data_IF_232530971854
#
_entry.id   IF_232530971854
#
_cell.length_a   1.000
_cell.length_b   1.000
_cell.length_c   1.000
_cell.angle_alpha   90.00
_cell.angle_beta   90.00
_cell.angle_gamma   90.00
#
_symmetry.space_group_name_H-M   'P 1'
#
loop_
_entity.id
_entity.type
_entity.pdbx_description
1 polymer ?
#
# COMPACT_ATOMS: atom_id res chain seq x y z
N UNK A 1 17.57 -24.01 9.81
CA UNK A 1 16.51 -23.85 9.24
C UNK A 1 16.27 -22.22 8.21
N UNK A 2 15.97 -22.47 7.05
CA UNK A 2 16.16 -21.05 6.34
C UNK A 2 14.17 -20.25 6.14
N UNK A 3 14.13 -19.93 6.74
CA UNK A 3 12.69 -18.99 6.65
C UNK A 3 12.73 -17.89 5.32
N UNK A 4 12.12 -18.45 4.36
CA UNK A 4 11.64 -17.30 3.01
C UNK A 4 10.30 -16.29 3.37
N UNK A 5 10.96 -15.60 3.44
CA UNK A 5 9.60 -14.42 3.37
C UNK A 5 9.67 -12.86 2.65
N UNK A 6 8.41 -12.85 2.08
CA UNK A 6 8.00 -11.54 1.70
C UNK A 6 7.60 -10.52 2.33
N UNK A 7 8.31 -9.14 1.61
CA UNK A 7 8.12 -8.39 3.19
C UNK A 7 7.62 -7.05 2.08
N UNK A 8 6.59 -6.34 2.58
CA UNK A 8 6.40 -5.11 1.72
C UNK A 8 6.04 -3.76 3.09
N UNK A 9 7.25 -2.97 3.14
CA UNK A 9 7.18 -2.04 3.68
C UNK A 9 6.24 -0.82 3.02
N UNK A 10 4.90 -0.75 3.36
CA UNK A 10 4.00 -0.08 2.90
C UNK A 10 3.90 1.26 4.16
N UNK A 11 3.11 2.39 3.67
CA UNK A 11 2.96 3.91 4.43
C UNK A 11 2.21 3.73 5.84
N UNK A 12 0.82 2.64 5.38
CA UNK A 12 -0.23 2.38 6.40
C UNK A 12 0.48 1.09 7.26
N UNK A 13 0.78 0.03 6.42
CA UNK A 13 0.97 -1.49 6.70
C UNK A 13 2.37 -2.05 6.52
N UNK A 14 2.49 -2.53 7.08
CA UNK A 14 4.11 -3.66 6.89
C UNK A 14 3.37 -4.72 6.80
N UNK A 15 3.52 -5.43 5.69
CA UNK A 15 3.31 -7.03 5.40
C UNK A 15 4.15 -7.74 5.44
N UNK A 16 4.46 -8.92 6.04
CA UNK A 16 5.13 -10.18 5.74
C UNK A 16 4.22 -11.16 5.45
N UNK A 17 4.78 -11.53 4.63
CA UNK A 17 4.05 -13.10 3.35
C UNK A 17 5.08 -13.98 3.67
N UNK A 18 4.56 -15.39 3.83
CA UNK A 18 5.07 -16.28 3.96
C UNK A 18 4.25 -17.64 3.49
N UNK A 19 4.49 -18.36 2.43
CA UNK A 19 4.04 -19.42 1.68
C UNK A 19 3.49 -20.86 2.90
N UNK A 20 3.78 -20.81 3.94
CA UNK A 20 3.06 -21.54 4.78
C UNK A 20 2.27 -20.81 6.14
N UNK A 21 2.81 -19.68 6.67
CA UNK A 21 2.22 -19.13 8.06
C UNK A 21 1.55 -18.24 6.86
N UNK A 22 1.34 -17.47 6.31
CA UNK A 22 0.23 -17.30 5.22
C UNK A 22 0.28 -15.41 5.15
N UNK A 23 -0.22 -14.57 5.72
CA UNK A 23 -0.21 -12.86 5.22
C UNK A 23 0.16 -12.23 6.63
N UNK A 24 0.72 -11.55 7.46
CA UNK A 24 0.69 -10.89 8.89
C UNK A 24 1.10 -9.50 8.40
N UNK A 25 0.11 -8.78 8.45
CA UNK A 25 0.32 -7.32 9.00
C UNK A 25 0.06 -6.72 10.26
N UNK A 26 0.88 -5.71 10.20
CA UNK A 26 1.17 -4.90 11.19
C UNK A 26 1.13 -3.25 11.05
N UNK A 27 0.78 -2.47 11.98
CA UNK A 27 0.30 -1.16 11.26
C UNK A 27 1.69 -0.40 11.30
N UNK A 28 1.94 0.25 10.21
CA UNK A 28 3.22 0.95 9.65
C UNK A 28 3.39 2.69 10.56
N UNK A 29 3.83 2.27 12.20
CA UNK A 29 3.80 3.55 12.70
C UNK A 29 4.19 3.25 14.16
N UNK A 30 4.76 3.91 14.55
CA UNK A 30 5.46 4.75 15.85
C UNK A 30 5.02 5.68 16.96
N UNK A 31 4.28 4.91 17.67
CA UNK A 31 4.07 6.31 18.97
C UNK A 31 5.72 6.53 19.97
N UNK A 32 5.57 8.26 20.12
CA UNK A 32 6.82 8.64 20.24
C UNK A 32 5.77 9.90 21.64
N UNK A 33 6.90 9.48 22.72
CA UNK A 33 6.82 10.70 23.11
C UNK A 33 7.52 12.15 23.34
N UNK A 34 6.77 13.40 23.26
CA UNK A 34 7.09 14.37 22.68
C UNK A 34 8.52 15.10 23.01
N UNK A 35 8.32 14.72 24.55
CA UNK A 35 9.51 15.44 25.49
C UNK A 35 10.63 14.65 25.48
N UNK A 36 10.62 13.31 25.49
CA UNK A 36 12.16 12.68 25.55
C UNK A 36 12.23 12.34 23.86
N UNK A 37 11.18 12.31 22.94
CA UNK A 37 12.09 11.68 21.48
C UNK A 37 12.48 10.16 21.97
N UNK A 38 11.60 9.54 22.64
CA UNK A 38 11.74 8.10 22.46
C UNK A 38 10.32 7.38 21.99
N UNK A 39 11.04 6.42 21.49
CA UNK A 39 9.52 5.11 21.31
C UNK A 39 8.95 4.69 22.03
N UNK A 40 7.64 4.76 22.20
CA UNK A 40 6.94 4.29 24.03
C UNK A 40 6.59 2.33 22.73
N UNK A 41 5.99 2.55 21.99
CA UNK A 41 5.24 1.57 21.21
C UNK A 41 5.36 1.33 19.66
N UNK A 42 5.46 0.69 19.11
CA UNK A 42 5.28 -0.05 17.66
C UNK A 42 4.03 -0.53 17.16
N UNK A 43 3.67 -0.56 15.94
CA UNK A 43 2.69 -1.40 15.51
C UNK A 43 1.34 -1.13 15.65
N UNK A 44 0.40 -2.50 15.79
CA UNK A 44 -0.97 -2.17 16.58
C UNK A 44 -1.02 -1.40 17.75
N UNK A 45 0.13 -1.92 18.78
CA UNK A 45 0.16 -1.10 19.54
C UNK A 45 0.30 -0.05 20.34
N UNK A 46 0.72 0.65 19.18
CA UNK A 46 0.75 2.23 19.10
C UNK A 46 0.27 2.77 18.78
N UNK A 47 -1.42 2.52 17.78
CA UNK A 47 -2.41 2.79 17.69
C UNK A 47 -3.25 2.74 18.88
N UNK A 48 -3.15 2.05 20.04
CA UNK A 48 -4.35 1.70 20.89
C UNK A 48 -3.82 2.59 21.92
N UNK A 49 -2.55 2.45 22.63
CA UNK A 49 -2.25 3.44 23.45
C UNK A 49 -1.80 4.99 22.56
N UNK A 50 -1.82 5.01 21.37
CA UNK A 50 -2.07 6.74 20.96
C UNK A 50 -3.19 6.91 21.00
N UNK A 51 -4.58 6.96 21.27
CA UNK A 51 -5.37 7.37 21.88
C UNK A 51 -5.78 7.58 23.71
N UNK A 52 -5.19 6.89 24.32
CA UNK A 52 -5.16 7.02 25.70
C UNK A 52 -3.54 8.47 26.31
N UNK A 53 -2.61 8.18 25.31
CA UNK A 53 -1.80 9.39 25.46
C UNK A 53 -1.58 10.70 24.76
N UNK A 54 -2.41 10.68 23.78
CA UNK A 54 -2.97 11.61 22.87
C UNK A 54 -2.08 13.23 23.13
N UNK A 55 -2.27 13.25 24.18
CA UNK A 55 -1.44 15.09 25.19
C UNK A 55 -0.18 14.79 25.22
N UNK A 56 0.49 13.25 25.19
CA UNK A 56 1.88 13.23 25.37
C UNK A 56 2.76 12.60 24.80
N UNK A 57 1.77 12.13 23.72
CA UNK A 57 2.78 11.44 22.67
C UNK A 57 2.05 11.95 20.92
N UNK A 58 2.97 11.70 20.26
CA UNK A 58 2.64 11.59 18.99
C UNK A 58 2.78 10.45 18.04
N UNK A 59 1.69 10.06 17.18
CA UNK A 59 2.00 8.81 15.87
C UNK A 59 2.84 9.40 15.04
N UNK A 60 3.83 8.44 14.76
CA UNK A 60 4.67 9.07 13.62
C UNK A 60 4.39 8.11 12.53
N UNK A 61 4.69 7.71 11.28
CA UNK A 61 5.03 6.87 10.44
C UNK A 61 6.19 6.99 9.74
N UNK A 62 7.45 5.34 9.45
CA UNK A 62 7.98 5.73 9.29
C UNK A 62 8.18 6.01 7.54
N UNK A 63 7.82 5.60 6.60
CA UNK A 63 7.53 6.08 5.37
C UNK A 63 6.58 7.30 4.99
N UNK A 64 6.89 7.97 4.04
CA UNK A 64 5.98 8.87 3.55
C UNK A 64 6.05 8.27 1.69
N UNK A 65 5.05 8.85 1.02
CA UNK A 65 4.93 8.36 -0.51
C UNK A 65 6.08 7.57 -0.89
N UNK A 66 6.08 5.97 0.05
CA UNK A 66 6.94 4.82 -0.54
C UNK A 66 8.49 4.82 -0.07
N UNK A 67 8.40 6.35 0.39
CA UNK A 67 10.14 6.19 1.06
C UNK A 67 10.26 6.12 2.00
N UNK A 68 11.39 6.13 2.09
CA UNK A 68 12.07 5.93 4.22
C UNK A 68 11.96 7.32 4.61
N UNK A 69 11.21 7.71 5.74
CA UNK A 69 11.33 8.73 5.89
C UNK A 69 12.20 9.26 7.79
N UNK A 70 12.03 7.79 8.64
CA UNK A 70 12.99 8.42 9.47
C UNK A 70 13.74 6.85 9.58
N UNK A 71 14.60 7.06 10.01
CA UNK A 71 15.65 5.95 9.96
C UNK A 71 15.32 4.77 10.94
N UNK A 72 15.37 5.56 12.48
CA UNK A 72 15.42 4.75 13.45
C UNK A 72 13.91 4.50 14.09
N UNK A 73 13.43 5.18 13.95
CA UNK A 73 11.73 4.55 13.60
C UNK A 73 11.45 3.37 12.71
N UNK A 74 12.04 3.54 11.35
CA UNK A 74 11.51 2.30 10.78
C UNK A 74 12.37 1.11 11.26
N UNK A 75 13.74 1.57 11.59
CA UNK A 75 14.22 0.17 12.10
C UNK A 75 13.65 -0.53 13.04
N UNK A 76 12.72 0.46 14.33
CA UNK A 76 12.12 -0.41 15.41
C UNK A 76 11.26 -0.37 15.28
N UNK A 77 9.81 -0.54 13.83
CA UNK A 77 8.99 -1.19 13.33
C UNK A 77 9.38 -2.36 12.87
N UNK A 78 10.28 -2.56 11.86
CA UNK A 78 11.27 -3.27 10.89
C UNK A 78 11.20 -4.49 12.51
N UNK A 79 12.11 -4.41 13.16
CA UNK A 79 12.79 -5.23 14.35
C UNK A 79 11.92 -5.92 14.83
N UNK A 80 10.65 -4.91 15.54
CA UNK A 80 9.72 -5.27 15.80
C UNK A 80 8.64 -6.95 14.94
N UNK A 81 8.77 -6.84 13.49
CA UNK A 81 8.02 -7.16 13.09
C UNK A 81 8.61 -8.80 12.59
N UNK A 82 10.05 -8.53 12.69
CA UNK A 82 11.19 -9.20 12.05
C UNK A 82 11.19 -10.14 13.37
N UNK A 83 11.30 -9.81 14.38
CA UNK A 83 11.56 -10.56 15.44
C UNK A 83 9.95 -11.23 16.57
N UNK A 84 8.83 -10.89 15.47
CA UNK A 84 7.68 -11.91 15.59
C UNK A 84 7.77 -12.90 15.10
N UNK A 85 8.81 -13.16 13.74
CA UNK A 85 8.78 -14.38 12.81
C UNK A 85 9.39 -15.48 13.89
N UNK A 86 8.80 -17.06 13.45
CA UNK A 86 9.37 -18.04 14.14
C UNK A 86 11.41 -18.05 14.34
N UNK A 87 11.74 -18.37 15.31
CA UNK A 87 13.28 -18.82 15.21
C UNK A 87 13.90 -19.37 14.38
N UNK A 88 14.07 -18.49 13.37
CA UNK A 88 15.02 -19.35 12.26
C UNK A 88 16.82 -19.40 12.74
N UNK A 89 17.81 -20.26 11.82
CA UNK A 89 18.64 -20.06 11.68
C UNK A 89 19.20 -19.00 10.45
N UNK A 90 18.17 -18.44 9.70
CA UNK A 90 18.77 -17.73 8.44
C UNK A 90 17.22 -17.04 8.33
N UNK A 91 16.43 -15.91 8.37
CA UNK A 91 16.09 -15.92 7.57
C UNK A 91 16.50 -15.08 5.85
N UNK A 92 15.67 -15.54 4.90
CA UNK A 92 15.79 -14.71 3.40
C UNK A 92 14.76 -13.97 3.15
N UNK A 93 15.26 -12.43 2.91
CA UNK A 93 13.72 -11.78 2.26
C UNK A 93 13.11 -11.08 0.91
N UNK A 94 12.31 -11.61 0.51
CA UNK A 94 12.52 -10.48 -0.77
C UNK A 94 11.34 -9.39 -0.52
N UNK A 95 11.46 -8.11 -0.60
CA UNK A 95 11.45 -6.85 -0.37
C UNK A 95 10.58 -6.14 -1.98
N UNK A 96 9.57 -5.77 -1.64
CA UNK A 96 9.27 -4.74 -2.52
C UNK A 96 9.58 -3.45 -2.45
N UNK A 97 10.04 -2.96 -2.96
CA UNK A 97 10.42 -1.76 -3.59
C UNK A 97 9.76 -0.74 -4.73
N UNK A 98 9.40 0.50 -4.26
CA UNK A 98 8.76 1.46 -5.29
C UNK A 98 10.16 1.98 -6.69
N UNK A 99 9.34 2.02 -8.06
CA UNK A 99 10.07 2.03 -9.39
C UNK A 99 11.27 3.36 -9.23
N UNK A 100 10.81 4.28 -7.81
CA UNK A 100 11.90 6.06 -7.69
C UNK A 100 13.25 5.53 -7.07
N UNK A 101 13.02 4.58 -6.03
CA UNK A 101 13.78 4.01 -5.29
C UNK A 101 15.65 4.24 -5.84
N UNK A 102 16.17 5.17 -5.43
CA UNK A 102 17.42 5.41 -5.89
C UNK A 102 18.72 3.92 -4.74
N UNK A 103 20.06 4.04 -5.63
CA UNK A 103 20.79 2.98 -4.82
C UNK A 103 21.06 3.11 -3.76
N UNK A 104 20.98 4.71 -2.98
CA UNK A 104 21.58 4.71 -1.50
C UNK A 104 20.46 4.52 -0.59
N UNK A 105 19.09 5.20 -1.24
CA UNK A 105 17.87 4.78 0.09
C UNK A 105 18.07 2.75 -0.27
N UNK A 106 18.28 2.43 -1.50
CA UNK A 106 18.01 1.14 -1.66
C UNK A 106 19.28 0.32 0.02
N UNK A 107 20.64 0.73 0.16
CA UNK A 107 21.43 0.34 0.35
C UNK A 107 21.29 0.53 1.95
N UNK A 108 19.81 1.78 2.68
CA UNK A 108 19.79 1.87 3.59
C UNK A 108 18.61 1.26 4.03
N UNK A 109 17.79 0.78 3.24
CA UNK A 109 16.71 -0.02 3.24
C UNK A 109 17.33 -1.95 4.10
N UNK A 110 18.59 -2.13 2.95
CA UNK A 110 19.23 -3.71 3.17
C UNK A 110 19.65 -3.49 4.44
N UNK A 111 20.47 -2.13 4.67
CA UNK A 111 20.93 -1.74 6.22
C UNK A 111 20.05 -2.34 7.36
N UNK A 112 18.79 -1.88 7.26
CA UNK A 112 17.95 -1.82 8.08
C UNK A 112 17.13 -3.46 8.27
N UNK A 113 17.34 -3.93 7.54
CA UNK A 113 16.56 -5.40 7.43
C UNK A 113 17.93 -6.05 8.05
N UNK A 114 19.28 -6.17 8.07
CA UNK A 114 20.17 -6.48 8.02
C UNK A 114 20.24 -6.49 9.84
N UNK A 115 20.25 -5.06 10.13
CA UNK A 115 20.47 -4.55 11.82
C UNK A 115 18.88 -5.69 12.40
N UNK A 116 17.54 -5.57 11.62
CA UNK A 116 16.92 -6.63 12.37
C UNK A 116 16.91 -8.11 12.31
N UNK A 117 18.29 -8.26 11.53
CA UNK A 117 18.07 -9.70 12.07
C UNK A 117 18.17 -10.51 10.54
N UNK A 118 17.55 -10.10 9.46
CA UNK A 118 17.65 -10.56 7.72
C UNK A 118 18.83 -10.72 7.50
N UNK A 119 18.90 -11.71 6.96
CA UNK A 119 20.02 -12.48 6.65
C UNK A 119 20.61 -12.22 5.00
N UNK A 120 19.22 -12.16 4.32
CA UNK A 120 20.11 -11.83 2.84
C UNK A 120 18.23 -11.17 2.54
N UNK A 121 18.77 -10.26 1.80
CA UNK A 121 17.61 -9.47 1.02
C UNK A 121 17.85 -9.60 -0.82
N UNK A 122 16.87 -9.41 -1.01
CA UNK A 122 16.56 -9.59 -2.87
C UNK A 122 14.97 -8.39 -2.79
N UNK A 123 15.61 -7.10 -2.92
CA UNK A 123 14.38 -6.17 -3.62
C UNK A 123 14.09 -6.44 -5.24
N UNK A 124 12.39 -6.10 -5.23
CA UNK A 124 11.88 -6.08 -6.52
C UNK A 124 10.97 -5.05 -6.02
N UNK A 125 10.71 -4.51 -7.59
CA UNK A 125 9.53 -3.78 -8.19
C UNK A 125 8.11 -4.22 -7.59
N UNK A 126 7.86 -3.67 -6.60
CA UNK A 126 6.32 -3.31 -6.07
C UNK A 126 5.21 -3.86 -7.00
N UNK A 127 5.29 -3.53 -8.34
CA UNK A 127 4.49 -3.61 -9.45
C UNK A 127 4.48 -4.69 -9.57
N UNK A 128 5.64 -5.07 -9.76
CA UNK A 128 5.89 -6.70 -10.34
C UNK A 128 5.13 -7.89 -9.25
N UNK A 129 5.67 -7.36 -7.94
CA UNK A 129 4.74 -8.10 -6.76
C UNK A 129 3.36 -8.14 -6.66
N UNK A 130 3.07 -6.63 -7.21
CA UNK A 130 1.41 -6.73 -6.80
C UNK A 130 1.04 -7.62 -8.31
N UNK A 131 1.37 -7.35 -9.73
CA UNK A 131 0.84 -7.95 -10.65
C UNK A 131 0.74 -9.90 -10.54
N UNK A 132 1.82 -10.05 -10.01
CA UNK A 132 1.93 -11.40 -9.59
C UNK A 132 1.09 -12.34 -8.16
N UNK A 133 1.20 -11.33 -6.93
CA UNK A 133 0.07 -11.90 -6.69
C UNK A 133 -1.33 -11.63 -6.68
N UNK A 134 -1.58 -11.09 -7.70
CA UNK A 134 -3.24 -10.39 -8.36
C UNK A 134 -3.08 -11.71 -9.44
N UNK A 135 -2.35 -12.66 -9.59
CA UNK A 135 -2.36 -13.48 -10.70
C UNK A 135 -2.08 -13.79 -12.14
N UNK A 136 -1.47 -11.95 -11.80
CA UNK A 136 -0.99 -11.50 -13.28
C UNK A 136 0.13 -12.10 -13.89
N UNK A 137 0.53 -12.22 -15.18
CA UNK A 137 2.02 -12.32 -15.25
C UNK A 137 3.39 -11.14 -15.88
N UNK A 138 4.24 -10.44 -15.57
CA UNK A 138 5.01 -9.92 -16.23
C UNK A 138 5.37 -9.63 -18.13
N UNK A 139 4.64 -11.30 -17.70
CA UNK A 139 5.59 -11.71 -19.42
C UNK A 139 4.17 -11.71 -20.19
N UNK A 140 3.48 -10.50 -19.98
CA UNK A 140 1.91 -10.09 -20.74
C UNK A 140 2.46 -8.70 -20.81
N UNK A 141 1.24 -8.22 -21.96
CA UNK A 141 1.52 -6.76 -21.69
C UNK A 141 0.34 -6.43 -21.31
N UNK A 142 0.46 -6.05 -20.27
CA UNK A 142 -0.80 -5.66 -18.99
C UNK A 142 -0.49 -4.39 -18.22
N UNK A 143 -1.58 -3.67 -17.90
CA UNK A 143 -0.81 -2.29 -16.78
C UNK A 143 -1.08 -3.31 -15.05
N UNK A 144 -0.56 -2.57 -14.92
CA UNK A 144 -0.54 -2.92 -13.62
C UNK A 144 -0.89 -1.36 -12.38
N UNK A 145 -1.83 -1.24 -11.71
CA UNK A 145 -1.99 -0.13 -10.98
C UNK A 145 -1.98 -0.94 -9.51
N UNK A 146 -1.46 -0.38 -8.78
CA UNK A 146 -1.19 -0.28 -7.58
C UNK A 146 -1.57 1.13 -6.36
N UNK A 147 -3.13 0.46 -5.89
CA UNK A 147 -3.11 1.65 -5.22
C UNK A 147 -3.10 1.82 -3.48
N UNK A 148 -2.17 2.47 -3.17
CA UNK A 148 -1.65 2.33 -1.72
C UNK A 148 -2.31 3.35 -1.05
N UNK A 149 -2.22 3.66 0.38
CA UNK A 149 -2.44 4.62 1.26
C UNK A 149 -2.15 5.94 0.80
N UNK A 150 -0.59 6.23 0.22
CA UNK A 150 0.09 7.42 0.43
C UNK A 150 0.32 7.72 -1.30
N UNK A 151 0.11 6.26 -1.98
CA UNK A 151 0.37 7.02 -3.36
C UNK A 151 0.05 5.75 -3.67
N UNK A 152 -0.22 6.13 -5.06
CA UNK A 152 -0.66 4.86 -6.23
C UNK A 152 1.08 4.76 -7.16
N UNK A 153 1.01 3.22 -7.10
CA UNK A 153 2.31 2.94 -8.59
C UNK A 153 1.37 1.86 -9.66
N UNK A 154 2.07 3.01 -10.71
CA UNK A 154 1.13 2.35 -11.72
C UNK A 154 2.88 2.02 -12.98
N UNK A 155 2.50 0.62 -13.36
CA UNK A 155 3.62 0.34 -14.21
C UNK A 155 2.72 -0.67 -15.50
N UNK A 156 3.95 -0.57 -16.53
CA UNK A 156 3.23 -1.07 -18.04
C UNK A 156 4.32 -1.97 -17.91
N UNK A 157 3.62 -3.13 -18.23
CA UNK A 157 4.58 -4.50 -18.75
C UNK A 157 4.40 -4.76 -20.09
N UNK A 158 5.46 -5.10 -21.06
CA UNK A 158 5.60 -5.53 -22.08
C UNK A 158 6.48 -7.05 -22.27
N UNK A 159 6.31 -8.47 -22.52
CA UNK A 159 7.15 -9.26 -22.66
C UNK A 159 8.08 -9.52 -21.65
N UNK A 160 8.12 -9.36 -19.94
CA UNK A 160 9.01 -9.59 -19.10
C UNK A 160 9.48 -8.06 -18.87
N UNK A 161 8.97 -7.19 -19.48
CA UNK A 161 10.31 -6.05 -19.57
C UNK A 161 9.00 -4.93 -18.63
N UNK A 162 9.51 -4.03 -17.83
CA UNK A 162 8.72 -2.93 -17.31
C UNK A 162 9.13 -1.38 -18.66
N UNK A 163 8.28 -1.21 -19.26
CA UNK A 163 7.92 -0.30 -20.44
C UNK A 163 8.11 0.85 -19.78
N UNK A 164 6.99 1.59 -18.93
CA UNK A 164 6.63 2.31 -18.10
C UNK A 164 6.02 2.29 -16.70
N UNK A 165 6.73 3.41 -15.89
CA UNK A 165 6.12 3.44 -14.59
C UNK A 165 5.99 4.75 -14.09
N UNK A 166 5.18 4.77 -13.48
CA UNK A 166 5.15 6.34 -12.51
C UNK A 166 4.87 5.82 -11.18
N UNK A 167 4.43 7.34 -10.24
CA UNK A 167 4.18 6.95 -8.84
C UNK A 167 3.90 8.03 -8.23
N UNK A 168 2.04 8.66 -8.25
CA UNK A 168 1.23 9.41 -8.25
C UNK A 168 1.34 9.55 -6.34
N UNK A 169 1.52 11.06 -6.00
CA UNK A 169 0.89 10.91 -4.71
C UNK A 169 -0.29 11.36 -4.07
N UNK A 170 -1.09 10.11 -4.85
CA UNK A 170 -2.62 10.04 -4.63
C UNK A 170 -2.63 8.73 -4.06
N UNK A 171 -3.50 8.15 -3.11
CA UNK A 171 -3.35 7.46 -2.35
C UNK A 171 -5.05 7.13 -1.75
N UNK A 172 -5.08 6.14 -0.62
CA UNK A 172 -6.32 6.00 0.40
C UNK A 172 -6.48 7.30 1.24
N UNK A 173 -5.53 7.85 2.01
CA UNK A 173 -5.15 8.80 2.59
C UNK A 173 -5.60 10.10 2.45
N UNK A 174 -5.60 10.34 0.53
CA UNK A 174 -6.39 11.43 0.01
C UNK A 174 -7.83 11.51 0.28
N UNK A 175 -8.63 9.96 0.32
CA UNK A 175 -10.00 10.13 0.17
C UNK A 175 -10.53 10.46 1.87
N UNK A 176 -9.55 9.85 2.68
CA UNK A 176 -9.77 9.70 4.30
C UNK A 176 -9.50 10.96 4.39
N UNK A 177 -8.77 11.85 3.61
CA UNK A 177 -8.84 13.40 3.97
C UNK A 177 -9.79 14.21 3.64
N UNK A 178 -10.20 13.93 2.45
CA UNK A 178 -11.67 14.31 1.22
C UNK A 178 -12.55 14.10 2.59
N UNK A 179 -13.06 12.95 3.33
CA UNK A 179 -14.06 12.31 4.33
C UNK A 179 -13.97 13.86 5.16
N UNK A 180 -12.58 13.64 5.88
CA UNK A 180 -12.22 14.94 7.36
C UNK A 180 -12.96 16.39 6.85
N UNK A 181 -12.36 16.41 5.64
CA UNK A 181 -12.76 17.80 5.24
C UNK A 181 -14.10 17.84 5.12
N UNK A 182 -15.08 17.15 4.11
CA UNK A 182 -16.33 17.44 3.95
C UNK A 182 -16.98 17.28 5.43
N UNK A 183 -16.97 16.55 6.85
CA UNK A 183 -17.14 16.70 7.82
C UNK A 183 -16.82 17.84 8.56
N UNK A 184 -15.80 17.99 8.42
CA UNK A 184 -15.28 19.83 8.91
C UNK A 184 -16.25 21.04 8.28
N UNK A 185 -16.22 20.98 6.95
CA UNK A 185 -17.27 21.94 6.35
C UNK A 185 -18.49 21.98 6.64
N UNK A 186 -19.43 20.66 6.70
CA UNK A 186 -20.84 20.63 6.72
C UNK A 186 -21.53 20.71 8.52
N UNK A 187 -20.31 20.61 9.47
CA UNK A 187 -20.63 20.85 10.29
C UNK A 187 -19.81 21.24 12.03
N UNK A 188 -18.76 22.26 11.14
CA UNK A 188 -17.32 22.63 12.21
C UNK A 188 -16.72 21.41 12.97
N UNK A 189 -17.49 20.25 12.38
CA UNK A 189 -17.14 19.31 13.52
C UNK A 189 -15.37 18.34 12.78
N UNK A 190 -14.64 18.48 13.86
CA UNK A 190 -13.17 18.16 14.32
C UNK A 190 -13.51 16.22 14.02
N UNK A 191 -13.08 15.55 13.38
CA UNK A 191 -12.52 13.96 13.47
C UNK A 191 -11.05 13.75 13.09
N UNK A 192 -11.14 12.65 13.93
CA UNK A 192 -9.70 12.06 13.73
C UNK A 192 -9.55 11.45 12.09
N UNK A 193 -7.68 11.40 11.68
CA UNK A 193 -8.43 10.90 10.38
C UNK A 193 -8.49 9.18 10.50
N UNK A 194 -8.26 8.54 11.85
CA UNK A 194 -8.49 7.06 11.96
C UNK A 194 -10.19 6.91 11.50
N UNK A 195 -11.49 8.20 12.16
CA UNK A 195 -12.49 8.25 12.02
C UNK A 195 -12.72 8.40 10.22
N UNK A 196 -12.11 9.42 9.72
CA UNK A 196 -12.19 9.49 8.50
C UNK A 196 -11.66 8.29 7.95
N UNK A 197 -11.10 7.63 7.82
CA UNK A 197 -10.76 6.57 7.37
C UNK A 197 -11.95 5.01 7.38
N UNK A 198 -12.18 5.42 9.25
CA UNK A 198 -12.99 4.37 8.83
C UNK A 198 -14.67 4.67 8.21
N UNK A 199 -15.16 5.55 8.03
CA UNK A 199 -16.30 6.37 7.63
C UNK A 199 -15.90 5.89 5.90
N UNK A 200 -15.04 5.91 5.38
CA UNK A 200 -14.75 5.80 4.00
C UNK A 200 -14.68 4.02 4.10
N UNK A 201 -13.96 3.55 4.74
CA UNK A 201 -13.87 2.27 4.33
C UNK A 201 -15.26 1.60 4.76
N UNK A 202 -15.95 2.08 5.64
CA UNK A 202 -17.68 1.64 5.75
C UNK A 202 -18.27 2.28 4.79
N UNK A 203 -18.16 3.69 4.21
CA UNK A 203 -19.44 3.81 3.91
C UNK A 203 -19.53 4.25 2.10
N UNK A 204 -17.74 4.11 1.56
CA UNK A 204 -16.93 5.14 0.58
C UNK A 204 -17.39 4.02 -0.50
N UNK A 205 -18.02 4.63 -1.75
CA UNK A 205 -18.41 4.50 -2.73
C UNK A 205 -18.11 5.17 -3.86
N UNK A 206 -17.75 4.83 -5.24
CA UNK A 206 -17.66 5.78 -6.44
C UNK A 206 -18.45 5.26 -7.39
N UNK A 207 -19.29 4.55 -7.44
CA UNK A 207 -20.16 3.84 -8.08
C UNK A 207 -21.62 3.23 -7.51
N UNK A 208 -22.65 3.18 -8.42
CA UNK A 208 -24.13 3.46 -8.43
C UNK A 208 -24.15 1.72 -7.69
N UNK A 209 -25.53 1.62 -6.74
CA UNK A 209 -25.61 0.28 -6.34
C UNK A 209 -24.78 -0.02 -4.95
N UNK A 210 -24.59 0.82 -4.11
CA UNK A 210 -23.87 0.68 -2.76
C UNK A 210 -25.77 0.81 -1.72
N UNK A 211 -25.58 -0.12 -0.88
CA UNK A 211 -26.75 0.39 -0.41
C UNK A 211 -26.42 1.59 0.56
N UNK A 212 -27.44 2.53 0.27
CA UNK A 212 -27.27 3.53 1.22
C UNK A 212 -27.36 3.19 3.21
N UNK A 213 -26.10 3.37 3.62
CA UNK A 213 -26.30 3.18 4.78
C UNK A 213 -25.79 4.38 5.94
N UNK A 214 -25.85 4.48 7.05
CA UNK A 214 -25.40 5.70 7.79
C UNK A 214 -24.81 5.14 8.82
N UNK A 215 -23.95 6.21 9.10
CA UNK A 215 -23.19 5.81 10.64
C UNK A 215 -23.33 7.30 11.74
N UNK A 216 -23.38 7.17 12.83
CA UNK A 216 -23.10 7.81 13.80
C UNK A 216 -21.70 7.99 14.27
N UNK A 217 -20.94 9.05 14.45
CA UNK A 217 -19.36 9.32 14.70
C UNK A 217 -19.32 10.65 15.95
N UNK A 218 -18.45 10.13 16.28
CA UNK A 218 -18.79 11.29 17.30
C UNK A 218 -17.14 12.37 16.99
N UNK A 219 -17.21 13.67 17.32
CA UNK A 219 -16.39 14.35 16.96
C UNK A 219 -16.02 15.53 17.90
N UNK A 220 -15.53 16.44 17.84
CA UNK A 220 -14.97 17.73 18.44
C UNK A 220 -15.76 19.17 18.10
N UNK A 221 -16.41 19.99 18.04
CA UNK A 221 -16.57 21.26 17.40
C UNK A 221 -15.39 22.25 17.65
N UNK A 222 -15.28 22.75 16.53
CA UNK A 222 -14.11 23.70 16.18
C UNK A 222 -14.14 24.81 16.77
N UNK A 223 -15.54 25.45 17.34
CA UNK A 223 -15.36 26.68 17.78
C UNK A 223 -15.15 26.43 19.81
N UNK A 224 -16.12 25.58 19.90
CA UNK A 224 -16.09 25.47 21.33
C UNK A 224 -15.45 24.30 22.31
N UNK A 225 -14.70 23.40 21.35
CA UNK A 225 -14.17 22.18 22.01
C UNK A 225 -15.19 20.98 22.35
N UNK A 226 -16.73 21.24 22.56
CA UNK A 226 -17.36 20.42 22.90
C UNK A 226 -17.61 19.40 21.91
N UNK A 227 -17.84 18.04 22.87
CA UNK A 227 -18.32 17.09 21.98
C UNK A 227 -19.42 16.82 21.28
N UNK A 228 -19.36 16.29 20.08
CA UNK A 228 -20.95 16.28 19.61
C UNK A 228 -20.90 15.27 18.76
N UNK A 229 -22.38 14.30 18.55
CA UNK A 229 -22.30 13.42 17.59
C UNK A 229 -22.91 13.87 16.03
N UNK A 230 -22.53 13.24 14.82
CA UNK A 230 -23.08 13.44 13.66
C UNK A 230 -23.49 12.35 12.53
N UNK A 231 -24.53 12.52 12.40
CA UNK A 231 -24.38 10.97 11.11
C UNK A 231 -23.90 11.47 9.77
N UNK A 232 -23.43 10.34 9.25
CA UNK A 232 -22.98 10.14 7.94
C UNK A 232 -23.65 9.65 6.98
N UNK A 233 -24.12 9.62 5.67
CA UNK A 233 -24.51 8.60 5.27
C UNK A 233 -23.72 8.15 3.68
N UNK A 234 -24.11 7.20 3.35
CA UNK A 234 -23.26 6.64 2.11
C UNK A 234 -23.49 7.52 0.84
N UNK A 235 -24.90 8.29 0.17
CA UNK A 235 -24.97 9.11 -0.79
C UNK A 235 -24.05 10.52 -0.54
N UNK A 236 -23.80 10.84 1.30
CA UNK A 236 -23.26 12.35 1.11
C UNK A 236 -21.99 11.78 0.42
N UNK A 237 -21.03 11.13 1.11
CA UNK A 237 -20.22 10.55 0.60
C UNK A 237 -19.54 10.11 -0.57
N UNK A 238 -20.42 9.94 -1.07
CA UNK A 238 -20.21 9.56 -3.00
C UNK A 238 -19.74 11.43 -3.86
N UNK A 239 -20.16 12.49 -3.10
CA UNK A 239 -19.76 13.36 -3.92
C UNK A 239 -18.37 13.56 -3.08
N UNK A 240 -18.24 13.13 -2.19
CA UNK A 240 -16.89 13.55 -1.36
C UNK A 240 -15.36 13.51 -2.32
N UNK A 241 -16.29 12.32 -3.02
CA UNK A 241 -14.29 11.45 -3.37
C UNK A 241 -14.61 11.61 -4.82
N UNK A 242 -15.12 12.59 -5.76
CA UNK A 242 -14.55 13.54 -6.76
C UNK A 242 -13.24 14.13 -7.18
N UNK A 243 -12.84 14.67 -5.96
CA UNK A 243 -11.86 15.22 -6.62
C UNK A 243 -10.52 14.51 -6.52
N UNK A 244 -10.15 13.58 -5.74
CA UNK A 244 -9.03 12.06 -4.96
C UNK A 244 -9.83 11.35 -6.64
N UNK A 245 -10.71 10.82 -7.15
CA UNK A 245 -11.11 10.46 -7.51
C UNK A 245 -10.75 10.99 -9.48
N UNK A 246 -10.62 11.95 -9.52
CA UNK A 246 -10.38 12.68 -11.00
C UNK A 246 -8.58 12.87 -10.99
N UNK A 247 -8.09 12.91 -9.98
CA UNK A 247 -6.24 12.76 -9.54
C UNK A 247 -5.96 11.24 -10.19
N UNK A 248 -6.51 10.51 -9.52
CA UNK A 248 -6.19 8.88 -9.49
C UNK A 248 -6.18 8.61 -11.19
N UNK A 249 -7.76 8.52 -11.25
CA UNK A 249 -8.15 8.76 -13.44
C UNK A 249 -6.87 9.39 -14.00
N UNK A 250 -6.85 10.15 -13.77
CA UNK A 250 -5.93 11.11 -14.53
C UNK A 250 -4.82 10.75 -14.64
N UNK A 251 -3.98 10.26 -13.46
CA UNK A 251 -2.84 9.10 -13.24
C UNK A 251 -2.81 8.14 -14.15
N UNK A 252 -4.09 7.27 -14.20
CA UNK A 252 -4.21 6.30 -14.77
C UNK A 252 -3.83 6.44 -16.41
N UNK A 253 -5.19 7.64 -16.91
CA UNK A 253 -5.19 7.88 -17.95
C UNK A 253 -3.30 8.07 -19.10
N UNK A 254 -2.57 8.93 -17.90
CA UNK A 254 -1.58 9.54 -18.32
C UNK A 254 -0.48 8.18 -18.74
N UNK A 255 -0.61 6.91 -17.69
CA UNK A 255 0.16 5.79 -18.22
C UNK A 255 -0.45 5.24 -19.34
N UNK A 256 -1.98 4.95 -19.60
CA UNK A 256 -2.32 4.42 -20.83
C UNK A 256 -2.15 5.47 -22.00
N UNK A 257 -1.94 6.56 -21.92
CA UNK A 257 -1.43 7.18 -23.40
C UNK A 257 0.00 7.27 -23.38
N UNK A 258 0.94 6.88 -22.90
CA UNK A 258 2.02 6.69 -22.50
C UNK A 258 2.95 4.91 -23.15
N UNK A 259 2.03 4.16 -23.63
CA UNK A 259 2.07 3.23 -24.21
C UNK A 259 2.37 3.22 -25.71
N UNK A 260 3.74 2.72 -25.73
CA UNK A 260 3.90 2.72 -27.60
C UNK A 260 2.45 1.97 -28.27
N UNK A 261 2.52 2.87 -29.28
CA UNK A 261 1.38 2.40 -30.59
C UNK A 261 1.43 1.04 -30.67
N UNK A 262 2.85 -0.06 -30.92
CA UNK A 262 2.83 -1.19 -31.46
C UNK A 262 2.16 -2.46 -30.35
N UNK A 263 2.14 -1.51 -29.12
CA UNK A 263 2.07 -2.33 -27.79
C UNK A 263 0.39 -2.11 -27.23
N UNK A 264 -0.32 -1.17 -27.84
CA UNK A 264 -1.70 -0.62 -27.58
C UNK A 264 -2.63 -1.42 -27.33
N UNK A 265 -2.80 -2.23 -28.80
CA UNK A 265 -3.91 -3.15 -28.81
C UNK A 265 -3.63 -4.43 -27.77
N UNK A 266 -2.67 -4.94 -27.62
CA UNK A 266 -2.03 -6.17 -26.84
C UNK A 266 -2.54 -5.75 -25.51
N UNK A 267 -1.72 -4.76 -24.79
CA UNK A 267 -2.06 -4.28 -23.54
C UNK A 267 -3.53 -3.64 -23.37
N UNK A 268 -3.76 -3.04 -23.83
CA UNK A 268 -5.25 -2.43 -23.62
C UNK A 268 -6.51 -3.93 -23.68
N UNK A 269 -6.28 -4.89 -24.36
CA UNK A 269 -6.70 -6.44 -24.20
C UNK A 269 -6.39 -7.15 -23.49
N UNK A 270 -5.73 -7.09 -22.85
CA UNK A 270 -5.29 -7.67 -21.28
C UNK A 270 -6.14 -6.61 -20.24
N UNK A 271 -5.62 -5.99 -20.65
CA UNK A 271 -6.41 -4.56 -19.27
C UNK A 271 -5.46 -3.91 -18.48
N UNK A 272 -5.70 -3.41 -17.39
CA UNK A 272 -5.77 -2.99 -15.99
C UNK A 272 -6.03 -4.06 -14.65
N UNK A 273 -4.50 -4.41 -13.99
CA UNK A 273 -4.90 -5.29 -12.92
C UNK A 273 -4.55 -4.30 -11.35
N UNK A 274 -5.31 -3.95 -10.81
CA UNK A 274 -5.87 -2.60 -10.01
C UNK A 274 -5.55 -3.98 -8.54
N UNK A 275 -5.04 -3.15 -7.75
CA UNK A 275 -4.41 -3.54 -6.65
C UNK A 275 -4.53 -2.83 -5.57
N UNK A 276 -3.86 -2.85 -4.22
CA UNK A 276 -3.57 -2.33 -2.96
C UNK A 276 -5.05 -2.26 -2.37
N UNK A 277 -5.03 -1.35 -1.19
CA UNK A 277 -6.19 -1.22 0.05
C UNK A 277 -7.21 -0.14 -0.83
N UNK A 278 -6.50 0.64 -1.89
CA UNK A 278 -7.80 1.77 -2.27
C UNK A 278 -8.33 1.00 -3.43
N UNK A 279 -8.06 -0.14 -3.70
CA UNK A 279 -8.66 -1.07 -5.24
C UNK A 279 -9.76 -0.86 -4.29
N UNK A 280 -9.93 -1.53 -2.78
CA UNK A 280 -11.29 -1.36 -2.08
C UNK A 280 -12.39 -0.84 -2.22
N UNK A 281 -11.91 0.09 -2.34
CA UNK A 281 -13.47 1.66 -2.56
C UNK A 281 -14.51 0.62 -3.41
N UNK A 282 -15.67 0.81 -3.51
CA UNK A 282 -16.30 0.31 -4.10
C UNK A 282 -16.77 0.64 -5.03
N UNK A 283 -16.44 0.38 -6.29
CA UNK A 283 -16.90 0.64 -7.31
C UNK A 283 -15.88 1.17 -8.56
N UNK A 284 -14.55 1.60 -8.03
CA UNK A 284 -13.74 1.73 -8.50
C UNK A 284 -13.04 0.82 -9.46
N UNK A 285 -13.26 -0.17 -9.46
CA UNK A 285 -12.62 -0.93 -10.46
C UNK A 285 -13.87 -0.29 -11.61
N UNK A 286 -15.31 -0.54 -11.74
CA UNK A 286 -16.14 -0.36 -12.33
C UNK A 286 -16.15 1.49 -13.21
N UNK A 287 -15.95 2.26 -12.38
CA UNK A 287 -15.51 3.38 -12.58
C UNK A 287 -14.37 3.95 -13.56
N UNK A 288 -13.00 3.33 -13.47
CA UNK A 288 -12.05 3.17 -13.99
C UNK A 288 -12.34 3.11 -15.38
N UNK A 289 -13.12 1.27 -15.17
CA UNK A 289 -13.10 1.07 -16.74
C UNK A 289 -14.08 1.66 -17.59
N UNK A 290 -15.04 2.10 -17.34
CA UNK A 290 -16.01 3.10 -17.85
C UNK A 290 -15.38 4.36 -18.15
N UNK A 291 -14.86 5.04 -17.61
CA UNK A 291 -13.51 6.38 -17.48
C UNK A 291 -12.56 5.92 -18.48
N UNK A 292 -12.35 5.05 -18.37
CA UNK A 292 -11.04 4.50 -19.59
C UNK A 292 -10.96 3.78 -20.39
N UNK A 293 -11.81 3.06 -20.66
CA UNK A 293 -12.34 2.36 -21.84
C UNK A 293 -11.84 1.51 -22.03
N UNK A 294 -11.22 0.34 -20.73
CA UNK A 294 -10.30 -0.56 -20.33
C UNK A 294 -11.05 -1.68 -19.49
N UNK A 295 -10.21 -2.57 -19.75
CA UNK A 295 -11.19 -3.52 -19.01
C UNK A 295 -9.82 -3.55 -18.05
N UNK A 296 -11.11 -3.67 -16.58
CA UNK A 296 -10.00 -3.76 -15.30
C UNK A 296 -10.88 -4.79 -14.20
N UNK A 297 -9.35 -5.87 -13.74
CA UNK A 297 -9.75 -7.19 -13.43
C UNK A 297 -9.04 -6.33 -11.22
N UNK A 298 -9.77 -6.69 -10.97
CA UNK A 298 -9.37 -6.71 -9.09
C UNK A 298 -9.22 -8.03 -8.26
N UNK A 299 -8.79 -8.34 -8.12
CA UNK A 299 -8.47 -9.61 -7.42
C UNK A 299 -9.32 -9.96 -5.82
N UNK A 300 -9.61 -10.90 -5.38
CA UNK A 300 -10.54 -10.54 -4.44
C UNK A 300 -10.65 -10.19 -3.22
N UNK A 301 -8.77 -10.41 -2.90
CA UNK A 301 -8.02 -9.18 -2.10
C UNK A 301 -7.08 -8.59 -2.19
N UNK A 302 -7.36 -7.74 -3.23
CA UNK A 302 -6.61 -6.32 -3.42
C UNK A 302 -5.32 -6.05 -2.84
N UNK A 303 -5.55 -5.87 -1.15
CA UNK A 303 -4.70 -5.38 -0.30
C UNK A 303 -3.43 -6.50 0.22
N UNK A 304 -3.74 -7.67 -0.42
CA UNK A 304 -3.02 -8.63 -0.26
C UNK A 304 -2.28 -9.18 -1.50
N UNK A 305 -2.12 -8.24 -2.42
CA UNK A 305 -1.45 -8.69 -3.70
C UNK A 305 0.22 -8.85 -3.60
N UNK A 306 0.25 -7.49 -2.85
CA UNK A 306 1.91 -6.99 -2.91
C UNK A 306 2.40 -8.69 -2.07
N UNK A 307 1.90 -8.50 -1.10
CA UNK A 307 2.56 -9.67 -0.16
C UNK A 307 2.28 -11.25 -0.43
N UNK A 308 1.11 -11.25 -1.32
CA UNK A 308 1.12 -12.52 -2.06
C UNK A 308 2.06 -12.95 -2.75
N UNK A 309 2.73 -12.06 -3.90
CA UNK A 309 3.44 -11.66 -4.69
C UNK A 309 4.85 -11.94 -4.55
N UNK A 310 5.54 -11.07 -3.58
CA UNK A 310 6.27 -11.29 -2.45
C UNK A 310 6.88 -12.87 -2.01
N UNK A 311 5.66 -13.14 -1.72
CA UNK A 311 5.48 -14.60 -1.01
C UNK A 311 6.31 -15.74 -1.97
N UNK A 312 5.40 -15.73 -3.30
CA UNK A 312 5.62 -16.53 -4.52
C UNK A 312 7.09 -16.35 -4.79
N UNK A 313 7.51 -14.97 -5.12
CA UNK A 313 8.63 -14.91 -5.61
C UNK A 313 9.97 -15.21 -4.95
N UNK A 314 9.59 -15.06 -3.52
CA UNK A 314 10.74 -15.74 -2.26
C UNK A 314 10.74 -17.07 -2.39
N UNK A 315 10.07 -17.87 -2.79
CA UNK A 315 9.85 -19.87 -3.01
C UNK A 315 11.02 -19.58 -4.45
N UNK A 316 11.17 -18.79 -5.55
CA UNK A 316 11.61 -19.16 -6.50
C UNK A 316 12.88 -18.62 -6.45
N UNK A 317 13.70 -18.04 -5.94
CA UNK A 317 14.88 -17.39 -5.70
C UNK A 317 15.60 -18.65 -4.96
N UNK A 318 16.74 -19.06 -5.93
CA UNK A 318 18.01 -19.86 -5.30
C UNK A 318 18.34 -19.97 -4.26
N UNK A 319 19.00 -21.06 -3.62
CA UNK A 319 19.08 -21.03 -2.16
C UNK A 319 20.66 -20.39 -2.26
N UNK A 320 21.41 -20.84 -3.88
CA UNK A 320 23.01 -20.58 -3.84
C UNK A 320 22.88 -19.02 -4.05
N UNK A 321 21.96 -18.78 -4.35
CA UNK A 321 21.83 -16.74 -4.77
C UNK A 321 22.35 -16.45 -3.05
N UNK A 322 23.86 -15.53 -3.26
CA UNK A 322 23.98 -14.87 -1.59
C UNK A 322 24.38 -13.43 -1.80
N UNK A 323 24.18 -12.98 -0.87
CA UNK A 323 24.16 -10.88 -0.50
C UNK A 323 22.76 -10.41 -0.92
N UNK A 324 22.93 -9.08 -0.97
CA UNK A 324 22.06 -8.97 -1.28
C UNK A 324 21.38 -8.13 -2.68
N UNK A 325 20.63 -8.01 -3.11
CA UNK A 325 20.43 -7.97 -4.44
C UNK A 325 18.96 -7.33 -4.67
N UNK A 326 19.15 -6.43 -5.89
CA UNK A 326 17.74 -6.05 -7.33
C UNK A 326 18.02 -7.04 -8.10
N UNK A 327 16.80 -7.69 -8.39
CA UNK A 327 16.22 -8.88 -8.70
C UNK A 327 15.23 -7.90 -9.95
N UNK A 328 14.98 -6.54 -9.97
CA UNK A 328 13.62 -6.53 -10.58
C UNK A 328 14.08 -6.84 -12.63
N UNK A 329 14.91 -6.17 -12.98
CA UNK A 329 15.58 -6.34 -14.25
C UNK A 329 15.48 -8.18 -14.51
N UNK A 330 15.67 -8.95 -13.57
CA UNK A 330 15.81 -9.86 -13.51
C UNK A 330 14.79 -10.81 -13.72
N UNK A 331 13.89 -10.47 -13.39
CA UNK A 331 12.67 -10.92 -12.92
C UNK A 331 11.62 -12.41 -13.96
N UNK A 332 12.37 -12.00 -14.89
CA UNK A 332 11.37 -12.90 -15.72
C UNK A 332 12.54 -14.16 -16.11
N UNK A 333 13.34 -14.34 -15.45
CA UNK A 333 14.58 -15.66 -14.99
C UNK A 333 13.54 -16.19 -13.89
N UNK A 334 13.34 -15.49 -12.97
CA UNK A 334 12.59 -16.36 -11.85
C UNK A 334 10.98 -16.98 -11.75
N UNK A 335 10.80 -16.21 -13.14
CA UNK A 335 9.07 -16.35 -13.23
C UNK A 335 8.51 -17.62 -14.06
N UNK A 336 9.71 -17.39 -15.07
CA UNK A 336 8.94 -18.72 -16.42
C UNK A 336 9.03 -19.96 -15.50
N UNK A 337 9.60 -20.05 -14.25
CA UNK A 337 9.02 -21.25 -13.21
C UNK A 337 7.82 -21.19 -12.39
N UNK A 338 7.13 -19.99 -12.35
CA UNK A 338 5.75 -19.76 -11.53
C UNK A 338 4.45 -20.82 -12.43
N UNK A 339 5.00 -21.15 -13.71
CA UNK A 339 3.19 -21.34 -13.86
C UNK A 339 2.99 -22.58 -13.40
#
# INVERSE_FOLDING_TARGET
>A
MVTKIGLDLGYANITISDTTAGIYREQSVALIDKDSRRIISVGNSAIEQGDELNEKAVLIRPFKNGLLFDRQITGSVVSHIVGALPKADRVRCVIGIPSDLNAKQEKEIFTILSDAGVSECFAVNRSVAALIGAGGSPLDSVISVNVGASCTEIAVFHNGEITYTSKEPIGGEDFDQAVKQYIAEQGGVNVSLSVARAIKEQLGSVWHGKEDESVEIEGTLSLTGNKVKMTISTEEIVGVFEKPLHRLLMAVATAVKGIPLENVERTLKKGIVLTGGGAMIHGLDQMMSKILGVGVIKPDSPIDAVGKGLSIISTKIPVRNKGNKNITNNISEYYKDIK
#
